data_IF_917142569822
#
_entry.id   IF_917142569822
#
_cell.length_a   1.000
_cell.length_b   1.000
_cell.length_c   1.000
_cell.angle_alpha   90.00
_cell.angle_beta   90.00
_cell.angle_gamma   90.00
#
_symmetry.space_group_name_H-M   'P 1'
#
loop_
_entity.id
_entity.type
_entity.pdbx_description
1 polymer ?
#
# COMPACT_ATOMS: atom_id res chain seq x y z
N UNK A 1 -28.02 2.20 -8.11
CA UNK A 1 -26.29 1.58 -8.16
C UNK A 1 -26.20 0.27 -7.46
N UNK A 2 -25.82 -0.77 -8.40
CA UNK A 2 -25.74 -1.98 -7.64
C UNK A 2 -24.56 -1.81 -6.80
N UNK A 3 -24.60 -2.33 -5.84
CA UNK A 3 -23.32 -2.62 -4.32
C UNK A 3 -22.60 -3.42 -5.23
N UNK A 4 -20.93 -2.98 -5.53
CA UNK A 4 -20.23 -3.62 -5.99
C UNK A 4 -19.73 -4.60 -4.88
N UNK A 5 -19.24 -5.90 -5.22
CA UNK A 5 -18.73 -7.04 -4.33
C UNK A 5 -17.57 -6.96 -4.65
N UNK A 6 -16.76 -7.21 -3.41
CA UNK A 6 -15.78 -7.81 -3.71
C UNK A 6 -15.48 -9.21 -2.72
N UNK A 7 -16.79 -9.68 -2.46
CA UNK A 7 -16.51 -11.29 -1.75
C UNK A 7 -16.29 -12.34 -2.72
N UNK A 8 -15.15 -12.86 -2.19
CA UNK A 8 -14.63 -14.32 -2.96
C UNK A 8 -13.32 -13.85 -3.46
N UNK A 9 -12.88 -12.53 -3.87
CA UNK A 9 -12.25 -11.62 -4.92
C UNK A 9 -10.63 -11.61 -4.29
N UNK A 10 -9.64 -12.29 -4.38
CA UNK A 10 -8.05 -12.20 -3.94
C UNK A 10 -7.66 -10.75 -4.41
N UNK A 11 -6.76 -9.81 -3.70
CA UNK A 11 -6.30 -8.83 -3.86
C UNK A 11 -4.82 -8.85 -4.40
N UNK A 12 -4.83 -8.72 -5.81
CA UNK A 12 -3.29 -8.93 -6.14
C UNK A 12 -3.01 -7.95 -6.54
N UNK A 13 -3.51 -6.96 -7.38
CA UNK A 13 -3.14 -5.51 -7.52
C UNK A 13 -4.38 -4.42 -7.40
N UNK A 14 -3.97 -3.08 -8.03
CA UNK A 14 -5.11 -2.45 -8.30
C UNK A 14 -5.22 -2.07 -9.96
N UNK A 15 -4.45 -3.10 -11.02
CA UNK A 15 -4.69 -2.92 -12.22
C UNK A 15 -5.80 -3.33 -12.13
N UNK A 16 -6.61 -4.25 -12.03
CA UNK A 16 -8.05 -4.95 -12.05
C UNK A 16 -8.91 -4.40 -11.22
N UNK A 17 -8.71 -3.04 -10.98
CA UNK A 17 -10.09 -2.95 -9.85
C UNK A 17 -10.40 -1.60 -11.15
N UNK A 18 -11.85 -1.31 -10.27
CA UNK A 18 -12.91 -0.51 -10.90
C UNK A 18 -12.71 0.27 -10.14
N UNK A 19 -13.01 2.27 -10.65
CA UNK A 19 -13.04 3.37 -9.79
C UNK A 19 -14.60 2.86 -8.37
N UNK A 20 -15.20 2.67 -8.33
CA UNK A 20 -16.50 2.23 -8.11
C UNK A 20 -15.99 1.31 -6.85
N UNK A 21 -14.75 0.26 -6.95
CA UNK A 21 -14.46 -0.71 -6.10
C UNK A 21 -13.47 -0.50 -5.27
N UNK A 22 -12.78 1.24 -5.42
CA UNK A 22 -11.79 1.46 -4.64
C UNK A 22 -12.69 2.48 -3.72
N UNK A 23 -13.58 3.00 -4.60
CA UNK A 23 -14.54 4.64 -3.49
C UNK A 23 -15.16 3.18 -2.89
N UNK A 24 -15.95 2.39 -2.64
CA UNK A 24 -15.91 1.00 -2.06
C UNK A 24 -15.52 1.03 -0.60
N UNK A 25 -13.90 0.47 -1.04
CA UNK A 25 -12.89 0.35 0.18
C UNK A 25 -12.90 1.61 1.04
N UNK A 26 -13.02 2.78 0.32
CA UNK A 26 -12.73 4.03 1.42
C UNK A 26 -13.62 4.35 1.86
N UNK A 27 -15.29 3.86 1.51
CA UNK A 27 -16.50 4.17 2.48
C UNK A 27 -16.28 2.86 4.05
N UNK A 28 -15.50 1.94 3.33
CA UNK A 28 -15.72 0.87 4.69
C UNK A 28 -14.43 1.53 5.52
N UNK A 29 -13.53 1.56 4.94
CA UNK A 29 -12.20 1.97 5.25
C UNK A 29 -13.12 3.22 6.63
N UNK A 30 -13.46 4.02 6.06
CA UNK A 30 -13.95 5.13 7.25
C UNK A 30 -15.07 4.39 8.25
N UNK A 31 -15.54 3.66 7.54
CA UNK A 31 -17.01 2.84 9.13
C UNK A 31 -15.13 2.26 9.96
N UNK A 32 -14.54 1.23 9.34
CA UNK A 32 -13.65 0.61 9.94
C UNK A 32 -12.79 1.62 10.91
N UNK A 33 -12.50 2.75 10.60
CA UNK A 33 -11.54 3.78 11.64
C UNK A 33 -11.85 4.22 12.89
N UNK A 34 -13.41 4.11 12.55
CA UNK A 34 -14.27 4.32 13.73
C UNK A 34 -13.98 3.67 14.75
N UNK A 35 -13.68 2.20 14.34
CA UNK A 35 -13.73 1.18 15.28
C UNK A 35 -11.95 1.16 15.86
N UNK A 36 -11.23 1.44 15.02
CA UNK A 36 -9.75 0.89 15.53
C UNK A 36 -9.93 2.53 16.57
N UNK A 37 -10.36 3.49 16.45
CA UNK A 37 -10.71 4.58 16.90
C UNK A 37 -11.65 4.18 18.66
N UNK A 38 -12.64 3.93 18.23
CA UNK A 38 -13.23 3.16 19.80
C UNK A 38 -12.84 2.19 20.73
N UNK A 39 -13.34 2.62 22.31
CA UNK A 39 -12.82 1.77 23.15
C UNK A 39 -12.86 0.52 22.62
N UNK A 40 -13.74 0.04 22.07
CA UNK A 40 -14.14 -1.40 22.07
C UNK A 40 -13.55 -1.73 20.36
N UNK A 41 -12.48 -2.15 20.19
CA UNK A 41 -11.98 -2.45 19.22
C UNK A 41 -12.20 -3.85 18.31
N UNK A 42 -12.69 -4.91 19.08
CA UNK A 42 -13.10 -6.27 18.65
C UNK A 42 -14.34 -6.13 18.44
N UNK A 43 -14.34 -7.27 17.33
CA UNK A 43 -16.11 -7.42 16.40
C UNK A 43 -15.31 -8.69 15.71
N UNK A 44 -16.81 -9.44 16.08
CA UNK A 44 -17.06 -10.97 15.56
C UNK A 44 -17.29 -11.37 13.60
N UNK A 45 -16.68 -10.11 13.41
CA UNK A 45 -17.42 -9.93 11.69
C UNK A 45 -16.64 -11.04 10.97
N UNK A 46 -14.97 -11.51 11.18
CA UNK A 46 -14.47 -12.47 10.70
C UNK A 46 -14.40 -13.60 12.20
N UNK A 47 -15.60 -13.96 12.88
CA UNK A 47 -15.22 -14.80 13.89
C UNK A 47 -15.43 -16.47 13.19
N UNK A 48 -14.72 -17.12 13.28
CA UNK A 48 -14.22 -18.67 12.69
C UNK A 48 -13.51 -18.55 11.56
N UNK A 49 -13.03 -17.03 11.07
CA UNK A 49 -11.49 -17.00 10.05
C UNK A 49 -10.30 -17.20 10.37
N UNK A 50 -9.57 -17.91 9.36
CA UNK A 50 -8.19 -18.22 9.89
C UNK A 50 -7.50 -17.45 8.91
N UNK A 51 -6.54 -16.41 8.93
CA UNK A 51 -5.66 -15.35 8.11
C UNK A 51 -4.19 -16.20 8.37
N UNK A 52 -3.10 -16.32 7.48
CA UNK A 52 -1.92 -16.46 7.73
C UNK A 52 -0.91 -15.45 7.01
N UNK A 53 -0.24 -14.90 7.20
CA UNK A 53 0.61 -13.92 6.91
C UNK A 53 2.00 -14.53 6.40
N UNK A 54 2.38 -14.43 5.00
CA UNK A 54 3.81 -14.90 4.42
C UNK A 54 4.72 -14.28 4.25
N UNK A 55 5.34 -13.73 5.41
CA UNK A 55 6.60 -12.57 4.41
C UNK A 55 8.10 -12.79 4.53
N UNK A 56 8.15 -13.11 3.37
CA UNK A 56 9.78 -13.36 3.21
C UNK A 56 10.78 -12.05 3.41
N UNK A 57 10.18 -11.35 3.11
CA UNK A 57 10.80 -9.67 3.39
C UNK A 57 10.27 -9.35 4.80
N UNK A 58 11.29 -8.74 5.66
CA UNK A 58 10.95 -7.92 6.64
C UNK A 58 10.00 -6.64 6.48
N UNK A 59 9.29 -6.38 7.52
CA UNK A 59 7.96 -5.08 7.43
C UNK A 59 7.29 -5.41 8.72
N UNK A 60 7.59 -4.26 9.23
CA UNK A 60 6.78 -4.35 10.77
C UNK A 60 5.76 -3.37 10.82
N UNK A 61 5.62 -2.87 9.69
CA UNK A 61 4.38 -1.72 9.80
C UNK A 61 3.04 -3.00 8.58
N UNK A 62 3.45 -2.99 7.75
CA UNK A 62 2.59 -4.04 7.02
C UNK A 62 2.13 -5.39 7.59
N UNK A 63 2.63 -5.94 8.05
CA UNK A 63 2.34 -7.09 8.66
C UNK A 63 1.66 -7.12 10.20
N UNK A 64 2.54 -6.07 11.60
CA UNK A 64 1.30 -6.10 12.22
C UNK A 64 0.22 -5.27 11.94
N UNK A 65 -0.09 -4.29 10.79
CA UNK A 65 -1.67 -3.50 10.66
C UNK A 65 -2.54 -4.65 10.01
N UNK A 66 -2.01 -5.73 9.00
CA UNK A 66 -2.76 -6.61 8.91
C UNK A 66 -2.75 -7.90 10.46
N UNK A 67 -2.03 -8.28 10.67
CA UNK A 67 -2.62 -9.05 12.06
C UNK A 67 -3.18 -7.97 12.85
N UNK A 68 -3.50 -6.84 13.23
CA UNK A 68 -4.28 -5.81 14.10
C UNK A 68 -5.50 -5.87 13.11
N UNK A 69 -5.18 -5.79 11.97
CA UNK A 69 -6.76 -5.84 11.40
C UNK A 69 -7.57 -7.45 11.38
N UNK A 70 -6.99 -8.38 11.25
CA UNK A 70 -7.78 -9.92 11.18
C UNK A 70 -8.16 -9.61 12.63
N UNK A 71 -7.38 -9.69 14.01
CA UNK A 71 -7.59 -9.74 15.30
C UNK A 71 -8.59 -8.58 15.44
N UNK A 72 -9.00 -7.82 15.25
CA UNK A 72 -9.86 -6.54 15.34
C UNK A 72 -11.57 -7.14 14.69
N UNK A 73 -11.19 -7.90 13.76
CA UNK A 73 -11.95 -8.64 12.91
C UNK A 73 -13.09 -9.66 13.78
N UNK A 74 -11.96 -9.80 14.83
CA UNK A 74 -12.35 -11.48 14.96
C UNK A 74 -11.93 -12.77 14.64
N UNK A 75 -11.29 -12.54 13.78
CA UNK A 75 -10.36 -13.56 12.81
C UNK A 75 -8.73 -14.02 14.07
N UNK A 76 -8.77 -15.29 13.84
CA UNK A 76 -7.64 -16.40 14.43
C UNK A 76 -6.44 -15.90 13.11
N UNK A 77 -5.20 -15.21 13.57
CA UNK A 77 -4.21 -14.66 12.84
C UNK A 77 -2.88 -15.19 13.15
N UNK A 78 -2.21 -16.27 12.14
CA UNK A 78 -0.81 -16.43 12.48
C UNK A 78 0.39 -16.42 11.49
N UNK A 79 1.44 -15.90 11.92
CA UNK A 79 2.02 -15.25 11.18
C UNK A 79 3.45 -16.12 10.67
N UNK A 80 3.56 -16.11 9.56
CA UNK A 80 5.07 -17.27 8.89
C UNK A 80 6.37 -16.11 8.56
N UNK A 81 7.35 -15.84 9.10
CA UNK A 81 8.11 -15.28 8.20
C UNK A 81 8.93 -16.33 8.12
N UNK A 82 10.20 -15.64 7.54
CA UNK A 82 11.05 -16.59 6.57
C UNK A 82 12.52 -16.85 7.80
N UNK A 83 12.64 -16.20 8.53
CA UNK A 83 13.44 -16.67 9.47
C UNK A 83 13.15 -17.29 10.70
N UNK A 84 11.78 -17.92 10.68
CA UNK A 84 10.85 -18.39 11.54
C UNK A 84 10.53 -19.51 10.82
N UNK A 85 10.51 -20.02 9.55
CA UNK A 85 10.29 -21.13 9.21
C UNK A 85 10.87 -22.26 8.30
N UNK A 86 10.21 -22.86 7.72
CA UNK A 86 10.48 -23.79 6.83
C UNK A 86 11.43 -23.49 5.61
N UNK A 87 11.11 -22.22 5.02
CA UNK A 87 11.44 -21.49 4.51
C UNK A 87 13.15 -21.22 3.92
N UNK A 88 13.59 -21.55 5.63
CA UNK A 88 15.28 -21.52 6.04
C UNK A 88 15.78 -22.95 5.47
N UNK A 89 14.75 -23.53 5.25
CA UNK A 89 15.32 -24.90 5.13
C UNK A 89 15.33 -25.82 3.26
N UNK A 90 14.99 -24.46 2.72
CA UNK A 90 14.64 -24.48 1.21
C UNK A 90 13.16 -24.64 0.91
N UNK A 91 12.55 -24.96 1.60
CA UNK A 91 10.39 -25.08 1.50
C UNK A 91 10.50 -23.77 0.04
N UNK A 92 9.85 -24.34 -0.61
CA UNK A 92 9.08 -23.36 -1.99
C UNK A 92 8.20 -22.55 -1.23
N UNK A 93 8.11 -21.22 -1.94
CA UNK A 93 6.60 -20.63 -2.03
C UNK A 93 5.06 -21.91 -2.13
N UNK A 94 5.31 -22.10 -2.97
CA UNK A 94 4.14 -23.42 -3.28
C UNK A 94 4.00 -24.49 -2.32
N UNK A 95 5.15 -24.66 -1.58
CA UNK A 95 5.12 -25.86 -0.70
C UNK A 95 4.07 -25.60 0.50
N UNK A 96 4.75 -23.61 0.88
CA UNK A 96 4.27 -22.66 2.09
C UNK A 96 2.78 -22.91 1.62
N UNK A 97 2.38 -22.85 0.59
CA UNK A 97 0.96 -22.32 -0.12
C UNK A 97 0.05 -23.66 0.00
N UNK A 98 0.45 -24.83 -0.01
CA UNK A 98 -0.22 -25.96 -0.17
C UNK A 98 -0.12 -26.14 1.61
N UNK A 99 0.38 -26.26 2.17
CA UNK A 99 0.84 -26.20 3.87
C UNK A 99 -0.55 -25.32 4.46
N UNK A 100 0.14 -24.17 4.19
CA UNK A 100 -1.64 -23.57 4.65
C UNK A 100 -2.32 -23.49 4.45
N UNK A 101 -2.87 -24.04 2.98
CA UNK A 101 -4.34 -23.98 2.60
C UNK A 101 -4.59 -25.54 3.08
N UNK A 102 -4.07 -26.99 3.62
CA UNK A 102 -4.33 -27.64 3.92
C UNK A 102 -4.90 -27.69 5.64
N UNK A 103 -4.11 -26.75 6.28
CA UNK A 103 -4.72 -25.89 7.79
C UNK A 103 -6.18 -25.50 7.35
N UNK A 104 -6.76 -25.36 6.58
CA UNK A 104 -7.89 -24.57 6.66
C UNK A 104 -8.27 -23.12 6.30
N UNK A 105 -6.87 -22.69 5.85
CA UNK A 105 -6.51 -20.89 6.06
C UNK A 105 -7.77 -20.67 5.28
N UNK A 106 -8.12 -19.20 5.26
CA UNK A 106 -9.23 -18.68 4.29
C UNK A 106 -8.43 -17.53 3.84
N UNK A 107 -7.91 -16.75 4.15
CA UNK A 107 -7.03 -15.79 3.65
C UNK A 107 -5.48 -15.83 3.85
N UNK A 108 -4.63 -15.71 2.70
CA UNK A 108 -3.37 -15.74 3.18
C UNK A 108 -2.49 -14.19 2.78
N UNK A 109 -2.20 -13.39 3.19
CA UNK A 109 -1.37 -12.66 3.47
C UNK A 109 -0.05 -12.53 2.51
N UNK A 110 0.41 -12.00 1.57
CA UNK A 110 1.86 -12.37 0.67
C UNK A 110 2.27 -11.07 0.78
N UNK A 111 3.82 -11.11 1.25
CA UNK A 111 4.79 -10.49 1.15
C UNK A 111 6.33 -10.57 0.43
N UNK A 112 6.33 -10.51 -0.72
CA UNK A 112 7.72 -11.75 -0.95
C UNK A 112 8.41 -10.61 -2.07
N UNK A 113 10.05 -11.00 -2.16
CA UNK A 113 10.87 -10.34 -2.96
C UNK A 113 10.72 -9.81 -4.61
N UNK A 114 10.02 -11.42 -5.12
CA UNK A 114 9.51 -11.38 -6.45
C UNK A 114 8.63 -11.16 -7.12
N UNK A 115 8.12 -10.28 -8.05
CA UNK A 115 7.45 -9.81 -8.56
C UNK A 115 6.54 -10.74 -9.14
N UNK A 116 5.07 -10.78 -8.87
CA UNK A 116 4.16 -11.35 -9.73
C UNK A 116 4.11 -12.90 -8.45
N UNK A 117 4.87 -12.31 -7.38
CA UNK A 117 4.59 -13.74 -6.44
C UNK A 117 3.05 -13.93 -5.98
N UNK A 118 1.75 -12.92 -5.33
CA UNK A 118 0.83 -12.85 -5.55
C UNK A 118 0.48 -13.31 -6.12
N UNK A 119 0.25 -13.34 -7.46
CA UNK A 119 -0.25 -14.12 -8.34
C UNK A 119 -0.25 -15.51 -8.97
N UNK A 120 0.94 -15.41 -9.16
CA UNK A 120 1.63 -16.87 -8.50
C UNK A 120 0.28 -17.97 -7.43
N UNK A 121 0.78 -17.31 -5.97
CA UNK A 121 0.00 -18.08 -5.20
C UNK A 121 -1.55 -17.92 -5.15
N UNK A 122 -2.13 -16.91 -5.83
CA UNK A 122 -3.33 -17.23 -6.57
C UNK A 122 -3.96 -18.31 -7.58
N UNK A 123 -2.69 -18.84 -8.38
CA UNK A 123 -2.59 -20.12 -9.12
C UNK A 123 -2.39 -21.36 -8.27
N UNK A 124 -2.04 -21.10 -6.87
CA UNK A 124 -1.54 -22.26 -6.58
C UNK A 124 -3.21 -23.31 -6.31
N UNK A 125 -3.35 -24.29 -6.53
CA UNK A 125 -4.16 -25.46 -6.21
C UNK A 125 -4.09 -26.55 -5.97
N UNK A 126 -5.32 -27.09 -4.95
CA UNK A 126 -5.07 -28.66 -4.63
C UNK A 126 -6.82 -29.34 -4.80
N UNK A 127 -6.31 -30.31 -5.22
CA UNK A 127 -7.77 -31.01 -5.71
C UNK A 127 -8.46 -31.39 -4.14
N UNK A 128 -7.74 -31.36 -3.51
CA UNK A 128 -8.71 -31.59 -2.36
C UNK A 128 -8.69 -30.42 -1.01
N UNK A 129 -8.11 -29.17 -1.03
CA UNK A 129 -7.95 -28.42 -0.10
C UNK A 129 -8.54 -27.10 -1.14
N UNK A 130 -9.91 -26.39 -0.44
CA UNK A 130 -9.87 -25.47 -0.52
C UNK A 130 -8.95 -23.87 -0.70
N UNK A 131 -8.70 -23.36 -2.06
CA UNK A 131 -7.92 -22.44 -2.18
C UNK A 131 -8.15 -21.30 -1.41
N UNK A 132 -7.90 -20.44 -0.17
CA UNK A 132 -7.40 -19.69 0.27
C UNK A 132 -7.92 -18.35 -0.71
N UNK A 133 -8.03 -16.89 -0.45
CA UNK A 133 -7.82 -15.92 -0.51
C UNK A 133 -6.74 -15.23 -0.65
N UNK A 134 -6.01 -14.26 -2.14
CA UNK A 134 -4.77 -14.13 -1.40
C UNK A 134 -5.06 -12.44 -1.42
N UNK A 135 -3.99 -12.26 -0.58
CA UNK A 135 -3.69 -10.95 -0.40
C UNK A 135 -2.14 -10.03 -0.86
N UNK A 136 -1.98 -9.22 -1.66
CA UNK A 136 -0.62 -8.71 -1.70
C UNK A 136 -0.25 -7.60 -0.91
N UNK A 137 0.71 -7.85 0.06
CA UNK A 137 1.17 -7.18 1.03
C UNK A 137 2.76 -6.14 0.58
N UNK A 138 2.52 -6.44 -1.05
CA UNK A 138 3.73 -5.85 -1.82
C UNK A 138 4.81 -7.25 -2.28
N UNK A 139 4.86 -7.56 -3.55
CA UNK A 139 5.66 -8.36 -4.20
C UNK A 139 6.95 -8.10 -5.28
N UNK A 140 8.09 -7.58 -5.16
CA UNK A 140 9.15 -7.49 -5.51
C UNK A 140 9.07 -6.00 -6.05
N UNK A 141 9.34 -5.34 -7.00
CA UNK A 141 8.49 -4.09 -7.41
C UNK A 141 7.48 -3.42 -8.24
N UNK A 142 6.42 -4.98 -8.18
CA UNK A 142 5.11 -4.98 -8.84
C UNK A 142 3.91 -4.07 -8.53
N UNK A 143 3.32 -5.01 -7.30
CA UNK A 143 2.47 -3.76 -6.72
C UNK A 143 1.82 -3.84 -5.17
N UNK A 144 1.78 -3.09 -4.39
CA UNK A 144 1.35 -2.65 -2.90
C UNK A 144 -0.15 -2.14 -2.93
N UNK A 145 -1.05 -2.82 -3.41
CA UNK A 145 -2.40 -2.36 -3.22
C UNK A 145 -3.19 -1.20 -2.24
N UNK A 146 -2.82 -2.43 -1.05
CA UNK A 146 -2.83 -1.95 0.28
C UNK A 146 -2.38 -0.56 0.93
N UNK A 147 -1.62 -0.34 0.18
CA UNK A 147 -0.41 0.69 0.19
C UNK A 147 -1.22 2.41 -0.09
N UNK A 148 -1.82 2.36 -1.68
CA UNK A 148 -2.21 2.75 -2.77
C UNK A 148 -3.05 3.14 -1.98
N UNK A 149 -4.35 2.05 -1.45
CA UNK A 149 -5.79 2.49 -0.59
C UNK A 149 -5.70 3.12 0.64
N UNK A 150 -4.54 3.21 1.41
CA UNK A 150 -4.57 3.83 2.44
C UNK A 150 -4.18 4.74 2.17
N UNK A 151 -3.43 5.41 0.78
CA UNK A 151 -3.24 6.41 0.81
C UNK A 151 -4.16 7.36 0.28
N UNK A 152 -4.69 6.94 -0.81
CA UNK A 152 -6.49 7.35 -1.28
C UNK A 152 -7.23 7.57 -0.16
N UNK A 153 -6.87 6.63 1.20
CA UNK A 153 -7.96 7.14 2.28
C UNK A 153 -7.48 8.26 3.30
N UNK A 154 -6.17 8.51 3.06
CA UNK A 154 -5.37 9.45 4.11
C UNK A 154 -5.44 10.68 3.09
N UNK A 155 -5.39 11.00 2.19
CA UNK A 155 -5.73 12.28 0.99
C UNK A 155 -7.24 12.28 1.09
N UNK A 156 -8.78 11.62 1.54
CA UNK A 156 -9.80 11.99 1.71
C UNK A 156 -9.98 12.54 2.67
N UNK A 157 -9.11 11.83 4.13
CA UNK A 157 -8.85 12.61 5.32
C UNK A 157 -8.60 13.86 5.24
N UNK A 158 -7.92 13.92 4.78
CA UNK A 158 -6.67 15.59 4.53
C UNK A 158 -7.95 16.49 3.61
N UNK A 159 -8.85 16.38 3.46
CA UNK A 159 -10.17 16.64 2.41
C UNK A 159 -9.56 17.01 1.33
N UNK A 160 -8.62 16.48 0.62
CA UNK A 160 -8.13 15.93 -1.09
C UNK A 160 -9.48 15.27 -2.00
N UNK A 161 -9.73 16.07 -3.02
CA UNK A 161 -10.83 15.61 -3.67
C UNK A 161 -9.99 15.14 -4.81
N UNK A 162 -9.92 13.82 -5.01
CA UNK A 162 -8.87 12.62 -5.61
C UNK A 162 -9.08 13.21 -7.21
N UNK A 163 -10.31 13.04 -7.55
CA UNK A 163 -10.45 13.28 -9.11
C UNK A 163 -9.77 14.91 -9.59
N UNK A 164 -9.59 15.85 -8.60
CA UNK A 164 -9.08 17.16 -9.09
C UNK A 164 -7.76 17.42 -8.81
N UNK A 165 -7.04 16.34 -8.03
CA UNK A 165 -5.71 16.74 -7.52
C UNK A 165 -4.61 16.49 -8.52
N UNK A 166 -3.74 17.35 -8.52
CA UNK A 166 -2.23 17.01 -8.87
C UNK A 166 -1.50 16.05 -7.42
N UNK A 167 -0.93 15.18 -8.27
CA UNK A 167 -0.38 14.25 -7.06
C UNK A 167 0.99 13.73 -7.69
N UNK A 168 2.10 14.20 -6.74
CA UNK A 168 2.93 13.77 -7.31
C UNK A 168 3.79 13.23 -6.40
N UNK A 169 4.61 12.09 -7.54
CA UNK A 169 5.64 10.87 -6.63
C UNK A 169 6.79 11.35 -6.95
N UNK A 170 7.21 11.40 -5.90
CA UNK A 170 9.20 12.02 -5.81
C UNK A 170 9.81 10.61 -5.73
N UNK A 171 10.87 10.27 -6.32
CA UNK A 171 12.37 9.70 -6.01
C UNK A 171 12.36 8.30 -6.86
N UNK A 172 12.60 6.95 -6.12
CA UNK A 172 12.85 5.79 -6.65
C UNK A 172 11.54 5.46 -7.54
N UNK A 173 11.41 5.75 -7.89
CA UNK A 173 10.14 4.85 -9.43
C UNK A 173 10.32 3.69 -9.59
N UNK A 174 11.51 3.54 -10.22
CA UNK A 174 11.93 1.91 -10.72
C UNK A 174 11.29 0.79 -10.08
N UNK A 175 12.02 1.25 -8.75
CA UNK A 175 12.18 -0.29 -7.69
C UNK A 175 10.82 0.14 -6.91
N UNK A 176 9.94 0.99 -6.94
CA UNK A 176 9.20 0.97 -6.02
C UNK A 176 7.56 0.51 -6.46
N UNK A 177 7.13 -0.60 -5.97
CA UNK A 177 5.76 -1.07 -6.00
C UNK A 177 4.88 -0.16 -5.53
N UNK A 178 4.79 1.09 -4.71
CA UNK A 178 4.27 1.86 -4.03
C UNK A 178 4.01 2.51 -5.19
N UNK A 179 4.69 3.46 -6.16
CA UNK A 179 4.15 4.26 -7.52
C UNK A 179 3.46 3.81 -8.70
N UNK A 180 3.73 2.06 -8.68
CA UNK A 180 2.93 1.45 -9.93
C UNK A 180 1.36 1.03 -9.26
N UNK A 181 1.18 0.57 -7.66
CA UNK A 181 -0.23 0.44 -7.69
C UNK A 181 -0.70 2.38 -7.17
N UNK A 182 0.08 3.49 -6.98
CA UNK A 182 -0.71 4.42 -6.93
C UNK A 182 -1.14 4.85 -8.06
N UNK A 183 0.27 4.91 -9.42
CA UNK A 183 -0.59 5.08 -11.28
C UNK A 183 -1.97 4.28 -11.07
N UNK A 184 -2.12 3.22 -10.52
CA UNK A 184 -3.37 2.87 -11.30
C UNK A 184 -4.80 3.38 -10.11
N UNK A 185 -4.19 3.15 -9.17
CA UNK A 185 -5.49 4.10 -7.92
C UNK A 185 -5.91 4.94 -8.26
N UNK A 186 -4.88 6.22 -8.09
CA UNK A 186 -4.57 7.83 -8.44
C UNK A 186 -5.72 7.81 -9.74
N UNK A 187 -5.02 7.45 -10.55
CA UNK A 187 -5.65 7.64 -12.13
C UNK A 187 -6.92 7.20 -12.74
N UNK A 188 -6.98 5.98 -11.94
CA UNK A 188 -8.90 5.57 -12.32
C UNK A 188 -9.63 6.59 -11.17
N UNK A 189 -9.44 7.06 -10.30
CA UNK A 189 -10.41 8.00 -9.70
C UNK A 189 -10.16 9.62 -10.57
N UNK A 190 -9.68 9.32 -11.10
CA UNK A 190 -9.20 10.61 -12.03
C UNK A 190 -8.19 12.20 -11.83
N UNK A 191 -6.96 11.56 -10.46
CA UNK A 191 -6.26 12.23 -10.07
C UNK A 191 -5.11 12.38 -11.30
N UNK A 192 -4.58 13.88 -11.27
CA UNK A 192 -3.30 13.99 -12.32
C UNK A 192 -2.09 13.25 -11.47
N UNK A 193 -1.31 12.23 -11.99
CA UNK A 193 0.03 11.87 -11.40
C UNK A 193 1.19 12.31 -11.89
N UNK A 194 1.90 12.45 -11.15
CA UNK A 194 2.97 13.14 -11.99
C UNK A 194 4.41 12.58 -11.25
N UNK A 195 5.29 12.04 -12.53
CA UNK A 195 6.40 11.45 -11.33
C UNK A 195 7.79 11.71 -11.71
N UNK A 196 8.40 12.01 -11.04
CA UNK A 196 9.90 12.71 -10.73
C UNK A 196 11.02 12.22 -10.31
N UNK A 197 12.27 12.46 -10.25
CA UNK A 197 13.50 11.58 -9.80
C UNK A 197 14.71 11.93 -10.50
N UNK A 198 15.50 11.21 -10.31
CA UNK A 198 16.54 10.81 -11.10
C UNK A 198 16.52 10.06 -12.34
N UNK A 199 17.03 10.52 -13.38
CA UNK A 199 16.21 10.04 -14.75
C UNK A 199 16.50 8.39 -15.46
N UNK A 200 17.38 7.75 -14.49
CA UNK A 200 17.89 6.79 -14.40
C UNK A 200 16.54 5.81 -13.02
N UNK A 201 15.93 6.39 -12.02
CA UNK A 201 14.97 5.61 -11.74
C UNK A 201 13.60 6.13 -11.97
N UNK A 202 13.54 7.07 -12.86
CA UNK A 202 12.10 7.56 -13.70
C UNK A 202 11.93 6.63 -15.04
N UNK A 203 11.21 5.26 -15.57
CA UNK A 203 11.28 5.41 -16.57
C UNK A 203 10.27 5.68 -17.45
N UNK A 204 10.48 6.26 -18.52
CA UNK A 204 9.27 7.22 -19.24
C UNK A 204 8.60 6.05 -19.78
N UNK A 205 8.67 4.77 -19.66
CA UNK A 205 7.27 3.87 -20.50
C UNK A 205 6.02 3.94 -19.23
N UNK A 206 6.36 4.39 -17.83
CA UNK A 206 5.03 4.44 -16.87
C UNK A 206 3.94 5.50 -17.86
N UNK A 207 4.33 5.91 -18.10
CA UNK A 207 2.94 7.23 -19.14
C UNK A 207 2.21 6.33 -19.85
N UNK A 208 2.16 5.25 -20.23
CA UNK A 208 1.50 4.28 -20.67
C UNK A 208 0.67 3.67 -19.72
N UNK A 209 0.67 3.91 -18.35
CA UNK A 209 -0.04 4.10 -17.15
C UNK A 209 -0.70 4.95 -16.60
N UNK A 210 -0.50 5.92 -17.71
CA UNK A 210 -1.80 7.12 -17.57
C UNK A 210 -1.06 8.56 -16.46
N UNK A 211 0.10 7.90 -16.25
CA UNK A 211 0.82 9.15 -15.41
C UNK A 211 1.86 10.38 -16.34
N UNK A 212 2.18 11.30 -15.86
CA UNK A 212 3.06 12.43 -16.55
C UNK A 212 4.42 11.82 -15.70
N UNK A 213 5.60 11.95 -16.93
CA UNK A 213 6.55 12.17 -16.28
C UNK A 213 7.43 13.28 -16.51
N UNK A 214 7.89 13.86 -15.19
CA UNK A 214 8.48 15.00 -15.25
C UNK A 214 10.12 14.89 -15.02
N UNK A 215 10.76 16.13 -16.32
CA UNK A 215 11.91 15.70 -16.28
C UNK A 215 12.70 16.76 -14.92
N UNK A 216 11.76 17.87 -14.81
CA UNK A 216 12.35 18.51 -13.32
C UNK A 216 11.11 18.15 -12.45
N UNK A 217 11.98 18.44 -11.18
CA UNK A 217 11.30 18.39 -9.95
C UNK A 217 10.12 19.53 -9.91
N UNK A 218 10.73 20.55 -9.81
CA UNK A 218 9.97 21.82 -9.98
C UNK A 218 8.59 21.68 -10.76
N UNK A 219 8.65 21.03 -11.97
CA UNK A 219 7.59 20.83 -12.76
C UNK A 219 6.32 20.20 -12.35
N UNK A 220 7.13 18.83 -11.34
CA UNK A 220 6.12 18.46 -10.38
C UNK A 220 5.50 18.88 -9.79
N UNK A 221 5.98 19.57 -8.66
CA UNK A 221 5.86 20.37 -7.39
C UNK A 221 5.03 21.47 -7.56
N UNK A 222 5.35 22.26 -8.57
CA UNK A 222 4.73 23.33 -8.77
C UNK A 222 3.30 23.41 -8.60
N UNK A 223 2.26 23.96 -7.76
CA UNK A 223 0.82 24.03 -7.61
C UNK A 223 0.02 22.14 -6.94
N UNK A 224 0.89 21.34 -6.59
CA UNK A 224 0.74 20.09 -6.27
C UNK A 224 -0.42 19.97 -4.79
N UNK A 225 -1.12 19.25 -5.23
CA UNK A 225 -2.16 19.40 -4.24
C UNK A 225 -2.05 17.71 -3.18
N UNK A 226 -1.40 17.48 -3.48
CA UNK A 226 -0.13 16.28 -2.54
C UNK A 226 0.82 15.60 -3.28
N UNK A 227 1.79 15.23 -2.56
CA UNK A 227 3.14 14.85 -2.13
C UNK A 227 3.15 13.20 -2.09
N UNK A 228 3.90 12.40 -2.61
CA UNK A 228 4.54 11.10 -2.01
C UNK A 228 6.12 10.29 -2.24
N UNK A 229 6.68 11.18 -1.19
CA UNK A 229 8.51 11.25 -1.23
C UNK A 229 8.34 9.72 -0.90
N UNK A 230 9.31 8.95 -1.65
CA UNK A 230 9.42 7.66 -1.87
C UNK A 230 10.84 7.34 -1.21
N UNK A 231 11.10 6.51 -0.72
CA UNK A 231 12.16 6.20 0.44
C UNK A 231 13.18 5.76 -1.13
N UNK A 232 14.48 6.00 -0.72
CA UNK A 232 15.56 5.66 -1.44
C UNK A 232 16.15 4.48 -0.86
N UNK A 233 15.44 3.08 -1.79
CA UNK A 233 16.22 2.35 -0.93
C UNK A 233 17.99 1.89 -1.59
N UNK A 234 18.92 2.53 -0.59
CA UNK A 234 20.27 1.95 -0.49
C UNK A 234 20.70 0.45 -0.44
N UNK A 235 19.92 -0.39 -0.23
CA UNK A 235 20.75 -1.33 -0.06
C UNK A 235 20.10 -1.99 -1.54
N UNK A 236 19.95 -1.61 -2.60
CA UNK A 236 19.29 -1.99 -3.58
C UNK A 236 19.66 -0.91 -4.88
N UNK A 237 20.67 0.14 -4.41
CA UNK A 237 21.27 0.75 -5.01
C UNK A 237 22.62 0.93 -5.05
N UNK A 238 22.88 -0.46 -5.03
CA UNK A 238 24.30 -0.80 -5.43
C UNK A 238 24.29 -1.04 -6.80
N UNK A 239 23.66 -0.31 -7.92
CA UNK A 239 23.79 -0.24 -9.16
C UNK A 239 24.62 0.87 -10.17
N UNK A 240 24.45 2.13 -8.43
CA UNK A 240 24.77 3.21 -9.31
C UNK A 240 23.66 4.27 -10.02
N UNK A 241 23.09 3.93 -9.50
CA UNK A 241 21.68 4.90 -9.88
C UNK A 241 21.78 6.33 -9.99
N UNK A 242 22.63 6.55 -9.19
CA UNK A 242 22.93 8.40 -8.53
C UNK A 242 24.14 8.02 -7.89
N UNK A 243 24.86 8.80 -7.90
CA UNK A 243 26.34 9.38 -7.43
C UNK A 243 26.74 9.21 -6.21
N UNK A 244 25.91 10.04 -5.13
CA UNK A 244 25.92 9.91 -3.69
C UNK A 244 24.89 10.43 -2.81
N UNK A 245 24.50 10.04 -1.89
CA UNK A 245 23.27 10.55 -0.99
C UNK A 245 22.80 11.82 -1.23
N UNK A 246 24.31 12.69 -0.82
CA UNK A 246 24.15 13.78 -0.78
C UNK A 246 23.78 14.95 -1.87
N UNK A 247 24.31 14.13 -3.46
CA UNK A 247 24.16 14.22 -4.17
C UNK A 247 22.19 14.17 -4.37
N UNK A 248 21.79 13.41 -4.43
CA UNK A 248 20.41 12.99 -4.03
C UNK A 248 19.75 13.93 -3.54
N UNK A 249 20.24 14.35 -2.17
CA UNK A 249 19.05 14.96 -1.28
C UNK A 249 19.24 16.43 -1.74
N UNK A 250 20.31 17.07 -2.19
CA UNK A 250 20.79 18.48 -2.98
C UNK A 250 19.75 18.54 -4.00
N UNK A 251 19.60 17.71 -5.19
CA UNK A 251 18.89 17.39 -6.29
C UNK A 251 17.19 17.26 -6.20
N UNK A 252 16.99 16.45 -5.35
CA UNK A 252 15.91 15.53 -5.40
C UNK A 252 14.76 15.58 -4.22
N UNK A 253 15.72 15.95 -2.92
CA UNK A 253 15.72 16.13 -1.57
C UNK A 253 13.86 16.99 -1.01
N UNK A 254 13.02 16.63 -0.54
CA UNK A 254 12.58 17.68 -0.04
C UNK A 254 12.61 18.06 1.22
N UNK A 255 12.56 19.73 1.23
CA UNK A 255 12.80 20.56 2.05
C UNK A 255 11.93 21.94 1.98
N UNK A 256 11.85 22.33 2.83
CA UNK A 256 10.84 23.93 3.10
C UNK A 256 10.49 24.86 1.78
N UNK A 257 12.09 25.16 1.10
CA UNK A 257 12.14 25.94 -0.23
C UNK A 257 11.31 24.75 -1.10
N UNK A 258 11.49 23.61 -1.37
CA UNK A 258 10.63 23.06 -2.46
C UNK A 258 9.28 22.98 -2.24
N UNK A 259 8.78 22.58 -0.76
CA UNK A 259 7.56 22.49 -0.71
C UNK A 259 6.76 23.78 -0.71
N UNK A 260 7.20 25.19 -1.10
CA UNK A 260 6.93 26.40 -0.98
C UNK A 260 6.45 26.11 -2.36
N UNK A 261 6.80 25.47 -3.72
CA UNK A 261 6.12 25.29 -4.55
C UNK A 261 4.51 24.50 -5.24
N UNK A 262 4.31 23.57 -3.99
CA UNK A 262 3.63 23.47 -4.11
C UNK A 262 2.20 24.02 -3.76
N UNK A 263 0.88 23.90 -3.66
CA UNK A 263 0.05 24.90 -2.89
C UNK A 263 0.18 24.80 -1.53
N UNK A 264 -0.52 25.75 -1.04
CA UNK A 264 0.02 26.05 0.82
C UNK A 264 -0.88 24.73 1.72
N UNK A 265 -1.85 24.32 1.28
CA UNK A 265 -2.64 23.33 1.59
C UNK A 265 -2.14 21.46 1.70
N UNK A 266 -0.99 21.46 0.62
CA UNK A 266 -0.21 20.16 -0.11
C UNK A 266 -0.34 19.15 1.50
N UNK A 267 -0.96 18.10 1.07
CA UNK A 267 -0.45 16.61 2.06
C UNK A 267 0.73 15.99 1.34
N UNK A 268 1.66 15.59 2.62
CA UNK A 268 2.74 15.66 2.58
C UNK A 268 2.74 13.79 2.99
N UNK A 269 2.86 13.16 2.10
CA UNK A 269 2.68 11.60 2.45
C UNK A 269 3.91 11.16 1.95
N UNK A 270 4.12 9.66 2.71
CA UNK A 270 5.75 8.70 2.63
C UNK A 270 5.60 7.22 3.40
N UNK A 271 5.46 6.27 2.21
CA UNK A 271 4.94 4.68 2.84
C UNK A 271 5.94 4.14 3.86
N UNK A 272 6.76 5.10 4.08
CA UNK A 272 7.72 4.69 5.28
C UNK A 272 8.98 3.95 5.09
N UNK A 273 10.55 3.06 5.82
CA UNK A 273 10.52 3.90 6.85
C UNK A 273 10.90 5.03 5.80
N UNK A 274 11.33 6.31 6.77
CA UNK A 274 12.19 7.73 5.76
C UNK A 274 13.56 7.52 6.10
N UNK A 275 14.03 8.24 5.08
CA UNK A 275 15.71 8.71 5.46
C UNK A 275 15.94 9.63 5.21
N UNK A 276 15.68 10.63 6.65
CA UNK A 276 15.39 11.71 7.22
C UNK A 276 16.86 12.38 6.60
N UNK A 277 16.56 13.88 5.81
CA UNK A 277 18.02 14.58 5.39
C UNK A 277 18.41 13.41 4.30
N UNK A 278 17.65 13.06 3.62
CA UNK A 278 17.70 12.16 2.12
C UNK A 278 17.33 12.90 1.33
N UNK A 279 16.00 12.58 1.58
CA UNK A 279 14.40 12.05 0.23
C UNK A 279 13.88 13.21 1.31
N UNK A 280 13.76 13.25 2.49
CA UNK A 280 12.96 14.59 3.41
C UNK A 280 13.86 15.31 4.45
N UNK A 281 13.51 16.43 3.96
CA UNK A 281 14.06 16.72 5.25
C UNK A 281 13.05 16.98 6.78
N UNK A 282 14.02 16.72 8.19
CA UNK A 282 13.51 16.84 9.47
C UNK A 282 11.69 17.18 9.49
N UNK A 283 11.98 18.84 9.48
CA UNK A 283 11.80 19.92 9.27
C UNK A 283 9.88 19.33 8.32
N UNK A 284 10.20 19.13 7.32
CA UNK A 284 8.78 18.47 6.41
C UNK A 284 8.32 17.84 7.04
N UNK A 285 9.17 16.76 7.49
CA UNK A 285 8.58 15.33 7.47
C UNK A 285 7.85 15.60 9.11
N UNK A 286 7.38 16.20 9.80
CA UNK A 286 6.99 16.82 10.85
C UNK A 286 6.23 17.99 10.83
N UNK A 287 5.89 18.62 9.57
CA UNK A 287 5.22 19.24 8.97
C UNK A 287 3.91 19.37 9.83
N UNK A 288 3.02 20.41 9.57
CA UNK A 288 1.51 20.19 10.03
C UNK A 288 0.89 19.72 8.81
N UNK A 289 1.45 19.69 7.50
CA UNK A 289 0.62 19.16 6.24
C UNK A 289 1.64 17.91 6.36
N UNK A 290 2.32 16.90 7.24
CA UNK A 290 2.38 15.68 7.25
C UNK A 290 1.69 15.15 7.74
N UNK A 291 0.66 13.80 6.56
CA UNK A 291 0.13 13.01 6.81
C UNK A 291 0.86 11.43 7.55
N UNK A 292 2.27 11.61 7.56
CA UNK A 292 2.71 10.17 7.07
C UNK A 292 2.16 9.59 8.50
N UNK A 293 2.05 9.92 9.88
CA UNK A 293 1.84 9.56 10.92
C UNK A 293 0.38 8.95 10.15
N UNK A 294 -0.45 9.88 10.01
CA UNK A 294 -2.06 8.67 10.06
C UNK A 294 -2.25 7.89 8.83
N UNK A 295 -1.12 7.97 8.26
CA UNK A 295 -1.43 6.84 7.09
C UNK A 295 -0.73 5.32 7.88
N UNK A 296 -0.19 5.32 8.89
CA UNK A 296 0.28 4.18 9.69
C UNK A 296 -1.57 4.06 10.27
N UNK A 297 -1.86 4.48 11.25
CA UNK A 297 -3.67 4.36 11.35
C UNK A 297 -4.43 3.97 10.41
N UNK A 298 -4.28 5.04 8.95
CA UNK A 298 -5.13 4.25 8.65
C UNK A 298 -5.21 2.93 7.43
N UNK A 299 -3.78 2.61 7.83
CA UNK A 299 -3.60 1.39 7.26
C UNK A 299 -4.10 0.42 7.57
N UNK A 300 -4.26 0.33 9.09
CA UNK A 300 -5.18 -0.62 10.13
C UNK A 300 -6.29 -0.84 9.59
N UNK A 301 -7.03 0.11 9.19
CA UNK A 301 -8.75 0.64 8.76
C UNK A 301 -8.61 0.36 7.48
N UNK A 302 -7.98 0.08 6.73
CA UNK A 302 -8.08 0.01 4.75
C UNK A 302 -8.30 -1.39 5.20
N UNK A 303 -7.29 -2.26 5.16
CA UNK A 303 -6.71 -4.15 5.57
C UNK A 303 -8.27 -4.11 6.51
N UNK A 304 -8.53 -3.69 7.45
CA UNK A 304 -10.13 -4.15 7.77
C UNK A 304 -10.87 -4.09 7.08
N UNK A 305 -11.54 -2.42 5.73
CA UNK A 305 -12.07 -2.66 5.46
C UNK A 305 -11.92 -3.67 4.25
N UNK A 306 -10.63 -3.97 3.73
CA UNK A 306 -10.15 -5.09 2.09
C UNK A 306 -10.66 -6.49 3.23
N UNK A 307 -10.16 -6.97 4.16
CA UNK A 307 -10.81 -8.44 5.19
C UNK A 307 -12.25 -8.48 4.64
N UNK A 308 -12.56 -7.66 5.23
CA UNK A 308 -14.06 -7.45 5.69
C UNK A 308 -14.53 -7.95 4.50
N UNK A 309 -14.81 -7.02 2.92
CA UNK A 309 -15.22 -7.08 2.26
C UNK A 309 -15.29 -7.99 1.06
N UNK A 310 -13.68 -8.77 1.10
CA UNK A 310 -13.50 -10.10 0.76
C UNK A 310 -13.89 -11.36 1.02
N UNK A 311 -13.93 -11.58 2.69
CA UNK A 311 -14.31 -12.87 3.12
C UNK A 311 -15.64 -12.85 3.80
N UNK A 312 -16.38 -11.34 4.19
CA UNK A 312 -17.69 -11.92 4.62
C UNK A 312 -18.46 -11.40 2.67
N UNK A 313 -20.37 -11.91 2.79
CA UNK A 313 -21.24 -10.52 2.19
C UNK A 313 -21.34 -9.12 1.96
N UNK A 314 -20.37 -8.27 3.09
CA UNK A 314 -19.91 -7.24 2.97
C UNK A 314 -21.76 -6.37 3.28
N UNK A 315 -22.36 -7.51 4.10
CA UNK A 315 -23.31 -6.33 4.96
C UNK A 315 -22.86 -5.24 5.66
N UNK A 316 -23.64 -4.52 5.87
CA UNK A 316 -23.98 -3.20 6.14
C UNK A 316 -23.03 -3.58 7.59
N UNK A 317 -22.35 -2.74 8.21
CA UNK A 317 -21.32 -2.36 9.56
C UNK A 317 -22.33 -2.08 10.30
N UNK A 318 -22.76 -2.70 11.25
CA UNK A 318 -23.77 -2.00 12.66
C UNK A 318 -22.53 -1.17 13.53
N UNK A 319 -22.93 0.14 13.43
CA UNK A 319 -22.35 0.94 14.12
C UNK A 319 -23.34 1.32 15.22
N UNK A 320 -22.63 0.40 16.18
CA UNK A 320 -23.32 1.01 17.64
C UNK A 320 -22.44 2.24 17.50
N UNK A 321 -23.63 3.22 18.15
CA UNK A 321 -23.39 5.16 18.52
C UNK A 321 -23.21 4.69 19.71
#
# INVERSE_FOLDING_TARGET
MGTVSLQGRSILGLEDFKAGEIERVLDVAAQMKRIVLSGNKKKDYLKGKSIVTVFSEASTRTRSSFELAGKYLGADVVNITKSGSSMTKGESLRDTLLTVSAMGTDAVIIRNSSEGAALFASKVKSPKVKTPLIFNAGDGAHEHPSQTLLELFTLREAGKKIKEIKYAIIGDILHSRVARSDIYGFTKLGAEVHLTGPRTLVPKKLEAMGAIVDDKLEDALKDADAINILRIQLERAAGGFFPTTREYARLWGINRERLALCKPDVAIIHPGPMNRGIEISHDVAYDEQSWIQEEVRNGVAVRMALLYLTLTEGKDIETDY
#
